data_IF_126826488853
#
_entry.id   IF_126826488853
#
_cell.length_a   1.000
_cell.length_b   1.000
_cell.length_c   1.000
_cell.angle_alpha   90.00
_cell.angle_beta   90.00
_cell.angle_gamma   90.00
#
_symmetry.space_group_name_H-M   'P 1'
#
loop_
_entity.id
_entity.type
_entity.pdbx_description
1 polymer ?
#
# COMPACT_ATOMS: atom_id res chain seq x y z
N UNK A 1 43.53 -31.64 152.22
CA UNK A 1 43.65 -32.83 153.23
C UNK A 1 44.20 -34.15 152.42
N UNK A 2 45.72 -34.89 152.99
CA UNK A 2 45.88 -35.20 154.41
C UNK A 2 44.86 -35.93 155.15
N UNK A 3 44.42 -37.00 154.74
CA UNK A 3 44.39 -38.35 155.61
C UNK A 3 45.60 -39.11 155.82
N UNK A 4 46.21 -39.44 156.95
CA UNK A 4 45.19 -40.01 158.11
C UNK A 4 45.82 -41.04 158.32
N UNK A 5 47.25 -41.16 158.78
CA UNK A 5 47.77 -42.61 159.31
C UNK A 5 47.33 -43.31 160.60
N UNK A 6 46.24 -44.46 160.53
CA UNK A 6 45.72 -44.69 161.33
C UNK A 6 46.57 -46.03 161.64
N UNK A 7 47.57 -45.97 162.43
CA UNK A 7 48.42 -47.31 162.82
C UNK A 7 46.88 -48.10 163.75
N UNK A 8 47.23 -49.51 163.39
CA UNK A 8 46.37 -50.26 163.87
C UNK A 8 47.20 -50.89 164.32
N UNK A 9 47.48 -51.78 165.85
CA UNK A 9 48.64 -52.58 166.57
C UNK A 9 49.21 -53.81 165.98
N UNK A 10 50.23 -54.01 165.97
CA UNK A 10 50.75 -55.23 165.86
C UNK A 10 50.48 -56.70 166.69
N UNK A 11 49.03 -56.95 165.90
CA UNK A 11 49.05 -58.56 165.70
C UNK A 11 50.04 -59.44 165.31
N UNK A 12 50.55 -60.20 166.53
CA UNK A 12 51.62 -61.31 166.57
C UNK A 12 51.43 -61.99 164.94
N UNK A 13 52.81 -62.44 164.49
CA UNK A 13 53.34 -63.25 163.06
C UNK A 13 52.54 -64.61 163.94
N UNK A 14 51.63 -65.21 162.43
CA UNK A 14 51.24 -66.58 162.96
C UNK A 14 52.46 -67.08 162.74
N UNK A 15 52.39 -68.45 163.74
CA UNK A 15 53.70 -69.19 163.03
C UNK A 15 53.90 -69.87 161.76
N UNK A 16 55.21 -69.89 161.06
CA UNK A 16 54.85 -69.91 159.37
C UNK A 16 54.70 -71.68 159.77
N UNK A 17 53.49 -72.36 159.61
CA UNK A 17 53.19 -74.03 159.91
C UNK A 17 53.81 -74.32 158.21
N UNK A 18 54.70 -75.25 158.22
CA UNK A 18 54.95 -75.87 157.18
C UNK A 18 54.39 -77.29 157.34
N UNK A 19 53.22 -77.22 156.06
CA UNK A 19 52.33 -78.37 156.13
C UNK A 19 51.69 -78.48 157.34
N UNK A 20 51.07 -77.60 158.29
CA UNK A 20 50.82 -77.78 159.59
C UNK A 20 51.29 -77.97 160.67
N UNK A 21 52.72 -78.73 160.45
CA UNK A 21 54.05 -78.96 161.33
C UNK A 21 54.18 -77.42 162.40
N UNK A 22 55.12 -77.87 163.42
CA UNK A 22 55.63 -76.71 164.03
C UNK A 22 57.65 -76.86 163.87
N UNK A 23 57.98 -76.27 163.87
CA UNK A 23 59.44 -75.81 163.56
C UNK A 23 60.43 -77.11 163.78
N UNK A 24 59.59 -77.40 165.00
CA UNK A 24 60.57 -78.51 166.03
C UNK A 24 60.90 -79.80 165.66
N UNK A 25 59.49 -79.97 164.63
CA UNK A 25 58.73 -81.66 164.05
C UNK A 25 59.40 -81.82 162.81
N UNK A 26 59.91 -81.04 162.14
CA UNK A 26 59.99 -81.43 160.58
C UNK A 26 61.47 -81.86 160.63
N UNK A 27 61.87 -83.02 159.62
CA UNK A 27 62.83 -83.59 159.14
C UNK A 27 63.72 -82.51 158.55
N UNK A 28 65.12 -82.59 158.41
CA UNK A 28 66.03 -81.52 157.32
C UNK A 28 65.82 -81.84 156.14
N UNK A 29 65.68 -83.22 155.73
CA UNK A 29 64.97 -83.24 154.55
C UNK A 29 63.41 -83.20 154.09
N UNK A 30 62.93 -83.22 154.51
CA UNK A 30 61.31 -82.62 154.56
C UNK A 30 61.48 -80.61 154.64
N UNK A 31 62.61 -80.20 155.33
CA UNK A 31 62.53 -78.97 155.01
C UNK A 31 62.89 -78.80 153.80
N UNK A 32 64.03 -79.31 153.13
CA UNK A 32 64.94 -79.28 152.04
C UNK A 32 63.98 -79.58 150.86
N UNK A 33 62.91 -80.59 151.04
CA UNK A 33 62.12 -81.00 150.10
C UNK A 33 60.88 -79.63 149.53
N UNK A 34 60.26 -79.41 151.16
CA UNK A 34 59.37 -78.09 150.71
C UNK A 34 60.08 -76.60 150.33
N UNK A 35 61.40 -76.52 150.53
CA UNK A 35 62.54 -75.21 150.28
C UNK A 35 62.35 -75.51 148.80
N UNK A 36 62.60 -76.68 148.28
CA UNK A 36 62.82 -77.06 146.70
C UNK A 36 61.12 -76.70 145.89
N UNK A 37 60.17 -77.19 146.35
CA UNK A 37 58.71 -76.97 146.11
C UNK A 37 58.75 -75.46 146.18
N UNK A 38 58.56 -74.95 147.09
CA UNK A 38 58.84 -73.34 147.45
C UNK A 38 59.20 -72.88 146.08
N UNK A 39 60.55 -73.38 146.11
CA UNK A 39 60.96 -72.55 144.90
C UNK A 39 60.73 -72.82 143.44
N UNK A 40 60.41 -74.00 142.88
CA UNK A 40 59.58 -74.58 141.84
C UNK A 40 58.50 -73.43 141.52
N UNK A 41 57.43 -73.41 142.56
CA UNK A 41 56.36 -72.89 142.65
C UNK A 41 56.69 -71.67 142.80
N UNK A 42 57.70 -71.27 142.81
CA UNK A 42 58.16 -69.71 142.74
C UNK A 42 58.70 -68.73 141.63
N UNK A 43 59.15 -70.12 140.99
CA UNK A 43 59.58 -70.02 139.51
C UNK A 43 58.70 -70.25 138.16
N UNK A 44 57.72 -71.29 138.42
CA UNK A 44 56.17 -70.67 138.16
C UNK A 44 55.46 -70.07 137.90
N UNK A 45 55.39 -69.62 139.22
CA UNK A 45 54.82 -67.96 139.47
C UNK A 45 55.53 -66.44 138.79
N UNK A 46 56.63 -66.66 138.46
CA UNK A 46 57.53 -65.75 137.53
C UNK A 46 57.43 -66.16 136.03
N UNK A 47 57.32 -67.46 135.84
CA UNK A 47 56.82 -67.13 134.28
C UNK A 47 55.56 -67.46 134.24
N UNK A 48 54.61 -67.67 134.48
CA UNK A 48 53.04 -67.07 134.71
C UNK A 48 52.86 -65.62 134.31
N UNK A 49 53.72 -64.97 135.05
CA UNK A 49 53.57 -63.75 135.54
C UNK A 49 54.25 -63.04 134.46
N UNK A 50 55.30 -63.50 133.73
CA UNK A 50 56.24 -63.12 132.56
C UNK A 50 55.12 -63.36 131.20
N UNK A 51 54.81 -64.39 131.14
CA UNK A 51 53.68 -64.41 130.30
C UNK A 51 52.15 -63.90 129.89
N UNK A 52 51.31 -63.41 131.06
CA UNK A 52 50.58 -62.56 131.37
C UNK A 52 51.20 -61.10 131.25
N UNK A 53 52.24 -60.38 131.41
CA UNK A 53 52.96 -59.34 131.31
C UNK A 53 53.52 -59.20 129.45
N UNK A 54 53.67 -60.28 129.00
CA UNK A 54 53.99 -60.11 127.46
C UNK A 54 52.65 -60.39 126.76
N UNK A 55 51.44 -61.15 127.37
CA UNK A 55 49.94 -60.92 126.94
C UNK A 55 49.56 -59.72 126.66
N UNK A 56 49.43 -59.46 128.23
CA UNK A 56 49.01 -57.68 128.52
C UNK A 56 49.85 -56.66 127.25
N UNK A 57 51.35 -56.92 127.39
CA UNK A 57 51.75 -55.89 126.07
C UNK A 57 51.40 -56.06 124.48
N UNK A 58 51.27 -57.25 124.38
CA UNK A 58 50.96 -57.61 122.89
C UNK A 58 49.62 -57.16 122.77
N UNK A 59 48.67 -56.82 123.68
CA UNK A 59 46.85 -56.34 123.77
C UNK A 59 46.75 -55.21 124.10
N UNK A 60 48.14 -55.01 124.77
CA UNK A 60 48.56 -53.13 124.19
C UNK A 60 48.89 -52.60 123.35
N UNK A 61 49.94 -53.02 122.50
CA UNK A 61 50.73 -52.85 121.25
C UNK A 61 49.55 -53.18 120.10
N UNK A 62 48.63 -53.93 119.99
CA UNK A 62 47.64 -54.21 119.29
C UNK A 62 46.11 -53.58 119.32
N UNK A 63 46.01 -53.07 120.43
CA UNK A 63 45.20 -52.22 120.90
C UNK A 63 45.79 -50.63 120.30
N UNK A 64 46.83 -50.28 120.50
CA UNK A 64 47.28 -49.05 120.17
C UNK A 64 47.46 -49.09 118.20
N UNK A 65 47.88 -49.83 117.69
CA UNK A 65 47.93 -50.21 116.41
C UNK A 65 45.92 -49.88 115.59
N UNK A 66 45.70 -50.64 116.30
CA UNK A 66 44.29 -50.78 115.77
C UNK A 66 43.54 -49.01 116.49
N UNK A 67 43.99 -48.71 117.48
CA UNK A 67 43.67 -47.56 117.80
C UNK A 67 44.01 -45.93 116.58
N UNK A 68 45.59 -46.30 115.86
CA UNK A 68 45.83 -45.59 115.41
C UNK A 68 45.46 -45.81 113.78
N UNK A 69 45.18 -46.88 113.30
CA UNK A 69 44.48 -47.30 112.32
C UNK A 69 43.07 -46.92 112.00
N UNK A 70 42.33 -46.59 112.94
CA UNK A 70 40.91 -46.02 113.05
C UNK A 70 41.51 -44.88 112.81
N UNK A 71 42.21 -44.07 113.93
CA UNK A 71 42.64 -42.83 113.83
C UNK A 71 42.95 -42.19 112.46
N UNK A 72 43.61 -43.11 111.36
CA UNK A 72 43.81 -42.68 110.37
C UNK A 72 43.25 -42.94 109.25
N UNK A 73 41.93 -44.25 109.15
CA UNK A 73 40.86 -44.06 108.43
C UNK A 73 39.89 -43.10 108.24
N UNK A 74 39.84 -42.93 109.70
CA UNK A 74 38.32 -41.57 110.24
C UNK A 74 38.79 -40.21 109.84
N UNK A 75 40.44 -39.91 109.41
CA UNK A 75 41.35 -39.26 108.77
C UNK A 75 40.83 -39.00 107.14
N UNK A 76 40.95 -40.10 106.44
CA UNK A 76 41.23 -40.49 105.11
C UNK A 76 39.43 -40.18 104.67
N UNK A 77 38.70 -40.85 105.89
CA UNK A 77 37.16 -41.00 105.14
C UNK A 77 36.91 -39.12 105.15
N UNK A 78 37.44 -38.35 106.39
CA UNK A 78 36.98 -36.93 106.50
C UNK A 78 37.35 -36.05 105.22
N UNK A 79 38.49 -36.30 104.67
CA UNK A 79 39.32 -35.56 103.38
C UNK A 79 38.55 -36.15 102.20
N UNK A 80 38.35 -37.78 101.52
CA UNK A 80 37.21 -37.62 101.06
C UNK A 80 36.22 -37.41 100.86
N UNK A 81 35.31 -37.26 101.76
CA UNK A 81 34.04 -36.44 102.03
C UNK A 81 34.06 -35.13 101.50
N UNK A 82 35.26 -34.01 102.14
CA UNK A 82 35.55 -33.08 101.60
C UNK A 82 35.66 -32.51 100.81
N UNK A 83 36.47 -33.61 99.81
CA UNK A 83 36.99 -33.49 98.22
C UNK A 83 35.66 -33.92 97.69
N UNK A 84 34.95 -34.45 98.21
CA UNK A 84 33.07 -34.90 97.36
C UNK A 84 32.58 -33.92 97.86
N UNK A 85 32.44 -32.84 98.64
CA UNK A 85 31.95 -31.38 99.05
C UNK A 85 32.07 -30.50 98.48
N UNK A 86 33.61 -30.11 98.54
CA UNK A 86 34.53 -29.37 97.39
C UNK A 86 33.94 -29.43 95.95
N UNK A 87 33.99 -30.94 95.42
CA UNK A 87 33.82 -31.24 94.05
C UNK A 87 32.33 -31.29 93.68
N UNK A 88 31.62 -31.11 94.55
CA UNK A 88 29.95 -30.99 94.17
C UNK A 88 30.12 -29.10 94.10
N UNK A 89 30.36 -28.36 95.27
CA UNK A 89 29.83 -26.96 94.95
C UNK A 89 30.79 -26.31 93.60
N UNK A 90 32.15 -27.01 92.98
CA UNK A 90 32.95 -26.60 91.78
C UNK A 90 31.43 -27.11 90.49
N UNK A 91 30.61 -28.38 90.79
CA UNK A 91 29.96 -28.55 89.95
C UNK A 91 28.77 -27.62 89.56
N UNK A 92 28.22 -27.31 91.14
CA UNK A 92 27.01 -26.39 91.51
C UNK A 92 27.64 -25.29 90.55
N UNK A 93 28.61 -24.44 90.78
CA UNK A 93 29.29 -23.31 90.24
C UNK A 93 29.42 -23.42 89.01
N UNK A 94 29.41 -24.45 88.55
CA UNK A 94 29.95 -24.61 86.77
C UNK A 94 28.20 -24.99 85.87
N UNK A 95 27.36 -25.34 86.74
CA UNK A 95 26.08 -25.18 86.28
C UNK A 95 25.49 -24.04 86.53
N UNK A 96 25.75 -23.13 87.66
CA UNK A 96 25.76 -21.70 87.45
C UNK A 96 26.33 -20.75 86.23
N UNK A 97 27.46 -21.04 85.77
CA UNK A 97 28.01 -20.52 84.95
C UNK A 97 27.57 -20.94 83.51
N UNK A 98 27.32 -22.31 83.37
CA UNK A 98 27.18 -22.68 81.79
C UNK A 98 25.42 -22.12 82.37
N UNK A 99 24.50 -21.95 83.04
CA UNK A 99 23.00 -21.71 82.63
C UNK A 99 23.73 -20.31 82.53
N UNK A 100 24.00 -19.21 82.48
CA UNK A 100 24.62 -17.89 82.70
C UNK A 100 24.55 -17.43 81.13
N UNK A 101 25.81 -18.45 80.80
CA UNK A 101 26.28 -18.61 79.56
C UNK A 101 25.01 -18.64 78.23
N UNK A 102 24.23 -19.74 78.94
CA UNK A 102 23.19 -19.55 77.74
C UNK A 102 22.38 -18.90 77.83
N UNK A 103 21.80 -18.19 78.80
CA UNK A 103 21.07 -17.20 79.04
C UNK A 103 21.55 -15.78 78.18
N UNK A 104 22.82 -15.61 78.16
CA UNK A 104 23.86 -14.49 77.70
C UNK A 104 23.57 -14.80 75.84
N UNK A 105 23.96 -16.44 75.65
CA UNK A 105 24.00 -16.65 73.89
C UNK A 105 22.40 -16.37 73.77
N UNK A 106 20.89 -16.81 74.18
CA UNK A 106 20.14 -16.43 73.74
C UNK A 106 19.66 -15.13 73.74
N UNK A 107 20.14 -14.10 74.68
CA UNK A 107 19.62 -12.62 74.73
C UNK A 107 20.35 -11.93 73.42
N UNK A 108 21.96 -12.25 73.15
CA UNK A 108 22.66 -11.93 71.86
C UNK A 108 22.21 -12.41 70.34
N UNK A 109 21.41 -13.84 71.03
CA UNK A 109 20.47 -13.72 69.11
C UNK A 109 19.31 -12.89 69.47
N UNK A 110 18.87 -12.68 70.27
CA UNK A 110 17.65 -12.34 69.97
C UNK A 110 17.58 -11.26 69.84
N UNK A 111 19.10 -9.91 70.02
CA UNK A 111 19.75 -8.84 70.27
C UNK A 111 19.77 -8.72 68.73
N UNK A 112 20.08 -9.55 68.19
CA UNK A 112 21.12 -9.55 66.36
C UNK A 112 19.49 -10.22 65.62
N UNK A 113 18.91 -10.82 65.86
CA UNK A 113 17.78 -10.69 65.11
C UNK A 113 16.53 -10.07 65.49
N UNK A 114 16.75 -8.81 66.08
CA UNK A 114 15.41 -7.71 66.42
C UNK A 114 16.36 -6.39 65.15
N UNK A 115 17.98 -6.10 65.82
CA UNK A 115 18.72 -5.60 64.83
C UNK A 115 18.30 -6.01 63.27
N UNK A 116 18.57 -7.12 62.87
CA UNK A 116 18.25 -7.46 61.40
C UNK A 116 17.01 -7.29 60.76
N UNK A 117 15.93 -7.53 62.21
CA UNK A 117 15.06 -6.81 61.36
C UNK A 117 14.79 -5.62 61.43
N UNK A 118 15.32 -4.91 62.41
CA UNK A 118 14.83 -3.63 61.96
C UNK A 118 15.77 -2.72 60.98
N UNK A 119 17.29 -3.42 60.76
CA UNK A 119 17.81 -2.64 58.97
C UNK A 119 16.87 -3.34 58.54
N UNK A 120 16.35 -4.63 58.30
CA UNK A 120 15.54 -4.93 56.89
C UNK A 120 14.50 -4.19 56.99
N UNK A 121 13.49 -3.34 57.88
CA UNK A 121 12.40 -2.54 57.68
C UNK A 121 12.59 -1.26 57.36
N UNK A 122 13.76 -0.65 57.61
CA UNK A 122 14.49 0.55 57.40
C UNK A 122 15.10 0.96 56.31
N UNK A 123 15.43 -0.48 55.56
CA UNK A 123 16.02 -0.64 54.33
C UNK A 123 14.83 -0.53 53.57
N UNK A 124 13.98 -0.79 53.91
CA UNK A 124 12.36 -1.52 52.75
C UNK A 124 11.89 -0.23 52.80
N UNK A 125 11.55 0.70 53.93
CA UNK A 125 11.12 2.16 54.20
C UNK A 125 11.95 2.98 53.37
N UNK A 126 13.49 2.87 53.23
CA UNK A 126 14.30 3.92 51.88
C UNK A 126 14.21 3.93 51.07
N UNK A 127 13.71 2.13 50.20
CA UNK A 127 13.29 1.52 49.08
C UNK A 127 12.11 2.31 48.75
N UNK A 128 11.26 2.19 49.35
CA UNK A 128 9.71 2.98 49.19
C UNK A 128 10.17 3.94 48.88
N UNK A 129 10.34 5.04 50.17
CA UNK A 129 10.68 6.34 49.42
C UNK A 129 11.58 6.84 48.25
N UNK A 130 12.15 6.04 48.04
CA UNK A 130 13.15 6.36 46.89
C UNK A 130 12.33 6.15 45.71
N UNK A 131 11.05 5.06 45.68
CA UNK A 131 10.41 4.55 44.17
C UNK A 131 9.20 5.68 44.39
N UNK A 132 8.81 6.23 45.79
CA UNK A 132 7.59 7.35 45.97
C UNK A 132 8.32 8.32 45.19
N UNK A 133 9.50 8.78 45.52
CA UNK A 133 10.21 9.92 45.03
C UNK A 133 10.22 10.00 43.38
N UNK A 134 11.02 8.99 42.77
CA UNK A 134 10.67 8.90 41.14
C UNK A 134 9.67 8.59 40.40
N UNK A 135 8.65 8.11 41.19
CA UNK A 135 7.13 8.09 40.97
C UNK A 135 6.55 9.38 40.67
N UNK A 136 7.06 10.23 41.69
CA UNK A 136 6.39 11.86 41.60
C UNK A 136 6.98 12.28 40.74
N UNK A 137 8.38 12.00 40.60
CA UNK A 137 9.22 12.95 39.51
C UNK A 137 8.84 12.59 38.03
N UNK A 138 8.59 11.24 38.23
CA UNK A 138 8.09 10.73 36.77
C UNK A 138 6.66 11.57 35.80
N UNK A 139 5.97 11.58 37.26
CA UNK A 139 4.04 12.37 37.01
C UNK A 139 4.38 13.75 36.71
N UNK A 140 5.38 14.24 37.49
CA UNK A 140 5.35 15.61 37.22
C UNK A 140 6.31 15.88 35.74
N UNK A 141 7.17 14.65 35.09
CA UNK A 141 7.68 15.06 33.65
C UNK A 141 6.59 14.96 32.88
N UNK A 142 5.66 13.67 33.08
CA UNK A 142 4.59 13.21 32.50
C UNK A 142 3.81 14.53 31.98
N UNK A 143 3.58 15.40 32.84
CA UNK A 143 2.64 16.22 32.93
C UNK A 143 3.47 17.55 32.47
N UNK A 144 4.57 18.01 32.29
CA UNK A 144 5.55 19.44 32.09
C UNK A 144 5.18 18.74 30.36
N UNK A 145 5.38 17.59 30.00
CA UNK A 145 5.44 16.95 28.45
C UNK A 145 3.72 16.90 27.77
N UNK A 146 2.99 16.45 28.56
CA UNK A 146 1.64 17.08 28.29
C UNK A 146 1.50 18.36 28.27
N UNK A 147 2.11 19.58 28.76
CA UNK A 147 1.19 20.57 28.79
C UNK A 147 2.08 20.86 27.15
N UNK A 148 3.28 21.20 27.39
CA UNK A 148 4.37 21.21 26.44
C UNK A 148 4.22 20.69 25.07
N UNK A 149 3.24 19.96 24.69
CA UNK A 149 2.26 19.20 23.33
C UNK A 149 0.55 19.91 23.53
N UNK A 150 0.56 20.58 24.62
CA UNK A 150 -0.93 21.61 24.44
C UNK A 150 -0.29 22.90 23.71
N UNK A 151 0.92 23.67 24.60
CA UNK A 151 1.37 24.68 24.16
C UNK A 151 1.76 24.61 22.99
N UNK A 152 2.25 23.79 22.20
CA UNK A 152 2.52 23.28 20.99
C UNK A 152 1.33 23.19 19.93
N UNK A 153 0.69 24.73 19.72
CA UNK A 153 -0.67 24.77 19.03
C UNK A 153 -0.82 24.73 17.92
N UNK A 154 -0.80 23.11 18.23
CA UNK A 154 -1.18 22.33 16.57
C UNK A 154 -2.86 22.57 16.42
N UNK A 155 -3.41 23.13 17.38
CA UNK A 155 -5.02 23.38 17.10
C UNK A 155 -4.88 24.88 16.66
N UNK A 156 -4.67 26.08 16.34
CA UNK A 156 -4.43 26.82 15.65
C UNK A 156 -3.56 26.67 14.64
N UNK A 157 -2.78 26.18 14.55
CA UNK A 157 -1.82 25.27 12.91
C UNK A 157 -2.50 24.81 12.15
N UNK A 158 -3.18 23.75 12.89
CA UNK A 158 -4.97 22.92 11.71
C UNK A 158 -5.94 24.25 11.48
N UNK A 159 -6.25 24.80 11.94
CA UNK A 159 -7.34 25.68 11.81
C UNK A 159 -6.35 27.16 10.75
N UNK A 160 -5.44 27.22 10.93
CA UNK A 160 -4.52 28.27 9.81
C UNK A 160 -4.57 27.23 8.29
N UNK A 161 -4.00 26.31 8.33
CA UNK A 161 -4.04 25.41 7.26
C UNK A 161 -5.37 24.63 6.47
N UNK A 162 -6.20 24.82 7.31
CA UNK A 162 -7.67 24.45 6.89
C UNK A 162 -7.92 26.03 6.12
N UNK A 163 -8.20 27.34 6.92
CA UNK A 163 -8.48 28.23 6.54
C UNK A 163 -7.41 28.49 5.12
N UNK A 164 -6.42 28.40 5.17
CA UNK A 164 -5.45 28.68 3.60
C UNK A 164 -5.99 27.88 2.34
N UNK A 165 -6.40 26.49 3.09
CA UNK A 165 -6.96 25.53 1.92
C UNK A 165 -8.22 26.19 1.74
N UNK A 166 -9.51 26.51 2.84
CA UNK A 166 -10.48 26.43 2.43
C UNK A 166 -10.21 28.26 1.18
N UNK A 167 -9.74 28.94 1.25
CA UNK A 167 -9.37 30.34 0.36
C UNK A 167 -8.49 29.70 -0.55
N UNK A 168 -8.03 28.63 -1.05
CA UNK A 168 -7.18 28.45 -1.82
C UNK A 168 -8.33 27.41 -3.44
N UNK A 169 -9.47 26.44 -2.47
CA UNK A 169 -10.46 26.37 -2.86
C UNK A 169 -11.32 27.10 -3.66
N UNK A 170 -12.01 27.94 -2.86
CA UNK A 170 -12.38 29.35 -3.12
C UNK A 170 -12.15 30.05 -4.27
N UNK A 171 -10.83 30.21 -4.46
CA UNK A 171 -10.19 31.68 -5.51
C UNK A 171 -9.86 29.92 -6.42
N UNK A 172 -9.56 28.95 -6.50
CA UNK A 172 -9.86 27.80 -7.55
C UNK A 172 -11.03 27.84 -8.13
N UNK A 173 -12.04 27.86 -7.40
CA UNK A 173 -13.63 27.74 -8.18
C UNK A 173 -13.76 28.98 -8.99
N UNK A 174 -13.26 30.22 -8.07
CA UNK A 174 -14.02 31.25 -9.23
C UNK A 174 -13.13 31.55 -10.42
N UNK A 175 -12.16 31.42 -10.16
CA UNK A 175 -10.89 31.39 -11.61
C UNK A 175 -11.57 30.27 -12.70
N UNK A 176 -11.89 28.88 -12.55
CA UNK A 176 -12.96 27.99 -13.33
C UNK A 176 -13.94 28.75 -13.50
N UNK A 177 -14.70 29.11 -12.64
CA UNK A 177 -15.95 29.96 -13.05
C UNK A 177 -16.35 31.19 -13.91
N UNK A 178 -14.73 31.56 -13.70
CA UNK A 178 -14.32 32.90 -15.15
C UNK A 178 -13.99 32.27 -16.50
N UNK A 179 -13.61 31.54 -16.18
CA UNK A 179 -12.76 30.83 -17.61
C UNK A 179 -13.82 30.29 -18.39
N UNK A 180 -15.31 29.43 -17.59
CA UNK A 180 -16.59 29.21 -17.92
C UNK A 180 -17.27 30.10 -18.67
N UNK A 181 -17.38 31.14 -17.66
CA UNK A 181 -17.77 32.26 -18.50
C UNK A 181 -17.20 33.03 -19.43
N UNK A 182 -16.19 33.02 -19.73
CA UNK A 182 -15.18 33.63 -20.49
C UNK A 182 -15.20 32.89 -21.72
N UNK A 183 -15.78 31.43 -21.96
CA UNK A 183 -15.71 30.51 -23.00
C UNK A 183 -17.09 30.92 -23.87
N UNK A 184 -18.49 30.64 -22.45
CA UNK A 184 -19.18 30.61 -23.01
C UNK A 184 -19.67 32.12 -23.84
N UNK A 185 -19.09 33.12 -23.58
CA UNK A 185 -19.35 34.07 -24.05
C UNK A 185 -18.88 33.83 -25.50
N UNK A 186 -17.52 33.90 -25.51
CA UNK A 186 -16.48 33.32 -26.82
C UNK A 186 -17.22 32.16 -27.92
N UNK A 187 -18.01 31.81 -27.20
CA UNK A 187 -18.60 30.68 -27.95
C UNK A 187 -20.51 31.45 -28.82
N UNK A 188 -20.81 32.60 -28.03
CA UNK A 188 -22.14 33.15 -28.37
C UNK A 188 -21.85 33.87 -29.28
N UNK A 189 -20.16 34.89 -29.17
CA UNK A 189 -20.49 35.94 -30.27
C UNK A 189 -19.19 34.87 -31.44
N UNK A 190 -19.07 33.87 -31.27
CA UNK A 190 -18.48 33.14 -32.45
C UNK A 190 -19.96 33.02 -32.92
N UNK A 191 -21.07 32.36 -32.32
CA UNK A 191 -22.29 31.76 -33.10
C UNK A 191 -23.04 32.79 -33.65
N UNK A 192 -23.07 34.43 -32.75
CA UNK A 192 -23.69 35.28 -33.77
C UNK A 192 -22.97 35.57 -35.21
N UNK A 193 -21.57 35.94 -35.23
CA UNK A 193 -20.64 36.18 -36.39
C UNK A 193 -20.93 35.14 -37.42
N UNK A 194 -21.34 34.10 -37.20
CA UNK A 194 -21.51 32.81 -37.95
C UNK A 194 -22.79 33.14 -38.51
N UNK A 195 -23.85 33.26 -37.67
CA UNK A 195 -25.60 33.68 -37.84
C UNK A 195 -25.41 34.87 -39.20
N UNK A 196 -24.44 36.18 -38.79
CA UNK A 196 -24.64 37.25 -39.78
C UNK A 196 -24.06 37.17 -40.96
N UNK A 197 -22.64 35.84 -40.94
CA UNK A 197 -21.65 35.28 -42.11
C UNK A 197 -22.82 35.00 -43.15
N UNK A 198 -23.89 33.46 -42.21
CA UNK A 198 -25.13 33.33 -43.24
C UNK A 198 -25.93 33.82 -43.90
N UNK A 199 -26.63 34.89 -43.27
CA UNK A 199 -27.60 35.38 -43.77
C UNK A 199 -26.74 36.78 -44.44
N UNK A 200 -25.57 37.71 -44.54
CA UNK A 200 -25.22 37.77 -45.54
C UNK A 200 -25.07 37.31 -46.99
N UNK A 201 -24.75 36.01 -46.86
CA UNK A 201 -24.58 35.12 -47.89
C UNK A 201 -26.37 34.84 -48.46
N UNK A 202 -27.25 34.58 -47.76
CA UNK A 202 -28.89 34.54 -48.03
C UNK A 202 -29.06 35.93 -48.81
N UNK A 203 -28.58 37.17 -48.32
CA UNK A 203 -28.72 38.25 -48.94
C UNK A 203 -28.22 38.63 -50.06
N UNK A 204 -26.96 38.20 -49.95
CA UNK A 204 -25.97 38.22 -51.81
C UNK A 204 -26.48 37.20 -52.44
N UNK A 205 -26.86 35.81 -51.85
CA UNK A 205 -27.43 35.00 -53.43
C UNK A 205 -29.28 35.88 -53.71
N UNK A 206 -30.00 36.28 -52.76
CA UNK A 206 -31.05 36.63 -53.35
C UNK A 206 -30.95 37.65 -54.29
N UNK A 207 -30.23 38.80 -54.00
CA UNK A 207 -30.34 39.80 -54.77
C UNK A 207 -29.78 40.01 -56.00
N UNK A 208 -28.48 38.41 -55.90
CA UNK A 208 -27.89 38.27 -57.41
C UNK A 208 -29.34 36.89 -58.49
N UNK A 209 -30.04 36.81 -57.89
CA UNK A 209 -30.82 35.74 -57.92
C UNK A 209 -31.86 37.07 -58.46
N UNK A 210 -32.34 37.80 -57.75
CA UNK A 210 -33.52 38.91 -58.26
C UNK A 210 -33.12 39.72 -59.13
N UNK A 211 -31.69 39.92 -59.58
CA UNK A 211 -30.36 40.79 -60.57
C UNK A 211 -31.03 39.76 -61.92
N UNK A 212 -31.00 38.69 -61.54
CA UNK A 212 -31.11 37.68 -63.13
C UNK A 212 -32.09 37.26 -63.18
N UNK A 213 -32.88 37.51 -62.43
CA UNK A 213 -34.64 37.93 -63.02
C UNK A 213 -35.08 39.19 -63.31
N UNK A 214 -34.72 39.98 -62.99
CA UNK A 214 -35.10 41.76 -63.42
C UNK A 214 -34.22 41.95 -65.10
N UNK A 215 -33.01 41.12 -64.83
CA UNK A 215 -32.36 41.03 -66.46
C UNK A 215 -33.34 40.16 -67.42
N UNK A 216 -33.88 39.20 -66.91
CA UNK A 216 -34.64 38.42 -68.18
C UNK A 216 -35.86 39.32 -68.25
N UNK A 217 -36.60 39.86 -67.35
CA UNK A 217 -37.68 40.40 -67.16
C UNK A 217 -37.47 41.44 -68.90
N UNK A 218 -36.70 41.95 -68.19
CA UNK A 218 -35.91 43.35 -68.95
C UNK A 218 -35.33 42.88 -71.01
N UNK A 219 -34.74 41.39 -70.92
CA UNK A 219 -34.76 40.68 -72.12
C UNK A 219 -36.04 40.61 -72.88
N UNK A 220 -37.14 39.74 -72.07
CA UNK A 220 -38.29 39.85 -72.50
C UNK A 220 -39.40 41.01 -73.14
N UNK A 221 -38.92 42.02 -72.32
CA UNK A 221 -39.69 43.48 -72.30
C UNK A 221 -39.23 44.04 -74.02
N UNK A 222 -37.34 43.70 -74.01
CA UNK A 222 -36.78 44.28 -75.35
C UNK A 222 -37.83 43.51 -76.46
N UNK A 223 -37.31 42.39 -76.01
CA UNK A 223 -37.84 41.28 -77.14
C UNK A 223 -39.28 41.48 -77.22
N UNK A 224 -40.25 41.59 -76.56
CA UNK A 224 -41.90 42.17 -76.94
C UNK A 224 -41.51 43.55 -77.43
N UNK A 225 -41.25 44.26 -77.37
CA UNK A 225 -41.06 45.79 -77.59
C UNK A 225 -41.17 45.99 -79.27
N UNK A 226 -39.42 45.12 -79.80
CA UNK A 226 -38.94 44.33 -80.98
C UNK A 226 -40.22 43.72 -81.59
N UNK A 227 -40.58 42.38 -81.16
CA UNK A 227 -42.07 42.18 -81.93
C UNK A 227 -43.37 42.85 -82.13
N UNK A 228 -43.80 43.91 -80.95
CA UNK A 228 -44.73 44.62 -81.37
C UNK A 228 -44.29 45.84 -82.68
N UNK A 229 -42.97 46.26 -82.57
CA UNK A 229 -42.16 47.26 -83.64
C UNK A 229 -42.86 46.48 -85.03
N UNK A 230 -42.16 44.99 -85.33
CA UNK A 230 -42.07 44.01 -86.61
C UNK A 230 -43.59 44.07 -86.88
N UNK A 231 -44.52 43.73 -85.67
CA UNK A 231 -45.70 43.39 -85.85
C UNK A 231 -46.57 44.91 -86.77
N UNK A 232 -46.29 45.84 -86.21
CA UNK A 232 -47.04 47.38 -86.48
C UNK A 232 -45.86 47.46 -87.86
N UNK A 233 -44.64 47.81 -88.17
CA UNK A 233 -44.48 47.27 -89.72
C UNK A 233 -45.22 46.19 -90.46
N UNK A 234 -45.82 45.35 -89.94
CA UNK A 234 -46.41 44.43 -91.24
C UNK A 234 -47.82 45.09 -91.02
N UNK A 235 -48.53 45.11 -90.27
CA UNK A 235 -49.39 45.93 -90.22
C UNK A 235 -49.27 47.39 -91.24
N UNK A 236 -48.43 48.06 -90.97
CA UNK A 236 -48.19 49.42 -92.06
C UNK A 236 -48.24 48.53 -93.90
N UNK A 237 -47.51 47.86 -93.93
CA UNK A 237 -46.99 46.84 -95.25
C UNK A 237 -48.33 46.49 -95.55
N UNK A 238 -49.27 46.05 -94.82
CA UNK A 238 -50.75 45.33 -95.03
C UNK A 238 -51.51 46.63 -95.80
N UNK A 239 -51.43 47.95 -94.95
CA UNK A 239 -52.15 48.68 -95.14
C UNK A 239 -51.87 49.29 -97.22
N UNK A 240 -50.15 49.13 -96.68
CA UNK A 240 -50.17 49.34 -98.34
C UNK A 240 -49.88 48.04 -99.35
N UNK A 241 -50.27 47.20 -99.22
CA UNK A 241 -50.82 46.15 -100.27
C UNK A 241 -52.22 46.44 -100.29
N UNK A 242 -53.07 46.68 -99.16
CA UNK A 242 -54.46 47.03 -99.70
C UNK A 242 -54.72 48.46 -100.84
N UNK A 243 -53.63 49.36 -100.56
CA UNK A 243 -53.82 50.07 -101.05
C UNK A 243 -53.26 50.11 -103.17
N UNK A 244 -52.52 49.25 -103.26
CA UNK A 244 -51.59 48.22 -103.87
C UNK A 244 -52.86 47.83 -105.00
N UNK A 245 -53.53 46.89 -103.49
CA UNK A 245 -54.42 46.19 -104.39
C UNK A 245 -55.92 47.02 -105.02
N UNK A 246 -56.10 48.13 -104.46
CA UNK A 246 -57.22 49.11 -104.84
C UNK A 246 -56.72 49.88 -106.00
N UNK A 247 -55.66 50.37 -106.54
CA UNK A 247 -54.83 50.93 -107.38
C UNK A 247 -54.69 49.73 -108.82
N UNK A 248 -54.94 48.67 -108.71
CA UNK A 248 -54.56 47.63 -108.64
C UNK A 248 -55.76 47.18 -109.75
N UNK A 249 -56.88 47.36 -109.48
CA UNK A 249 -58.16 47.38 -109.25
C UNK A 249 -58.77 48.14 -110.36
N UNK A 250 -58.72 49.84 -109.92
CA UNK A 250 -58.42 50.73 -110.69
C UNK A 250 -57.76 50.65 -111.92
N UNK A 251 -57.11 50.64 -112.11
CA UNK A 251 -56.16 50.06 -113.20
C UNK A 251 -56.80 49.10 -114.06
N UNK A 252 -57.43 47.87 -113.79
CA UNK A 252 -58.57 47.03 -114.14
C UNK A 252 -59.49 47.51 -114.84
N UNK A 253 -60.00 47.73 -114.00
CA UNK A 253 -61.75 48.86 -114.74
C UNK A 253 -61.30 49.80 -115.80
N UNK A 254 -59.71 50.56 -115.40
CA UNK A 254 -59.40 51.49 -116.60
C UNK A 254 -59.17 50.75 -117.64
N UNK A 255 -58.34 49.46 -117.70
CA UNK A 255 -58.17 48.75 -118.59
C UNK A 255 -59.42 48.12 -119.33
N UNK A 256 -60.75 47.79 -118.39
CA UNK A 256 -61.93 47.54 -118.86
C UNK A 256 -62.58 48.68 -119.62
N UNK A 257 -62.40 50.02 -119.19
CA UNK A 257 -63.18 50.67 -119.49
C UNK A 257 -62.40 50.98 -121.62
N UNK A 258 -60.61 51.10 -121.23
CA UNK A 258 -60.19 51.14 -122.40
C UNK A 258 -60.32 50.30 -123.26
N UNK A 259 -60.43 48.68 -123.32
CA UNK A 259 -61.12 48.07 -123.83
C UNK A 259 -62.42 47.74 -124.67
N UNK A 260 -63.72 48.95 -123.83
CA UNK A 260 -64.88 49.59 -124.26
C UNK A 260 -64.63 50.40 -125.11
N UNK A 261 -63.96 51.26 -125.19
CA UNK A 261 -63.76 52.48 -126.20
C UNK A 261 -63.00 52.03 -127.02
N UNK A 262 -61.73 50.57 -127.08
CA UNK A 262 -61.32 50.32 -128.27
C UNK A 262 -62.51 49.47 -128.99
N UNK A 263 -63.56 49.06 -128.61
CA UNK A 263 -64.60 48.87 -129.21
C UNK A 263 -65.85 49.54 -129.40
N UNK A 264 -65.80 50.64 -129.15
CA UNK A 264 -66.17 51.90 -130.18
C UNK A 264 -65.59 52.04 -131.19
N UNK A 265 -64.07 52.48 -130.45
CA UNK A 265 -63.34 52.68 -131.99
C UNK A 265 -63.53 51.88 -132.89
N UNK A 266 -63.72 50.17 -132.95
CA UNK A 266 -63.70 49.28 -133.94
C UNK A 266 -64.89 49.70 -134.32
N UNK A 267 -65.93 50.07 -133.68
CA UNK A 267 -67.19 50.05 -134.16
C UNK A 267 -67.71 51.10 -135.25
N UNK A 268 -66.66 52.61 -134.47
CA UNK A 268 -66.56 53.67 -135.78
C UNK A 268 -65.46 53.54 -136.51
N UNK A 269 -64.90 52.80 -136.59
CA UNK A 269 -63.74 52.07 -138.18
C UNK A 269 -64.23 51.82 -139.13
N UNK A 270 -65.42 50.80 -138.34
CA UNK A 270 -66.63 49.56 -139.18
C UNK A 270 -67.34 50.43 -139.43
N UNK A 271 -67.83 52.23 -138.99
CA UNK A 271 -68.05 52.74 -139.69
C UNK A 271 -67.58 53.75 -141.02
N UNK A 272 -66.07 54.16 -140.61
CA UNK A 272 -65.27 54.81 -141.54
C UNK A 272 -64.99 53.90 -142.56
N UNK A 273 -65.12 52.06 -142.36
CA UNK A 273 -64.84 50.97 -143.26
C UNK A 273 -65.84 51.33 -144.47
N UNK A 274 -67.05 51.68 -143.80
CA UNK A 274 -68.37 51.57 -144.99
C UNK A 274 -68.28 52.99 -145.75
N UNK A 275 -67.39 54.00 -145.05
CA UNK A 275 -67.43 54.88 -145.97
C UNK A 275 -66.50 54.80 -146.86
N UNK A 276 -65.12 54.13 -146.63
CA UNK A 276 -63.95 54.10 -147.27
C UNK A 276 -64.30 53.02 -148.54
N UNK A 277 -65.04 52.02 -148.33
CA UNK A 277 -65.55 51.27 -149.37
C UNK A 277 -65.87 51.86 -150.64
N UNK A 278 -66.95 52.80 -150.40
CA UNK A 278 -67.77 53.82 -151.29
C UNK A 278 -66.17 54.55 -151.59
N UNK A 279 -65.40 54.64 -151.71
CA UNK A 279 -64.34 55.55 -152.18
C UNK A 279 -63.35 54.58 -152.63
N UNK A 280 -63.06 52.97 -152.58
CA UNK A 280 -62.66 52.18 -153.04
C UNK A 280 -62.32 51.52 -154.39
N UNK A 281 -63.80 51.61 -154.93
CA UNK A 281 -64.63 51.16 -156.30
C UNK A 281 -63.81 51.85 -157.42
N UNK A 282 -63.04 53.57 -157.40
CA UNK A 282 -62.56 54.05 -158.25
C UNK A 282 -61.17 54.31 -158.19
N UNK A 283 -60.34 53.03 -157.09
CA UNK A 283 -58.87 52.93 -157.21
C UNK A 283 -58.37 51.66 -157.03
N UNK A 284 -59.32 50.76 -157.98
CA UNK A 284 -59.03 49.60 -158.47
C UNK A 284 -57.22 49.49 -159.10
N UNK A 285 -56.32 48.69 -158.91
CA UNK A 285 -55.22 47.86 -159.43
C UNK A 285 -53.66 48.74 -158.87
N UNK A 286 -53.02 47.60 -158.64
CA UNK A 286 -51.43 47.77 -157.73
C UNK A 286 -52.06 46.57 -156.39
N UNK A 287 -51.88 45.54 -155.92
CA UNK A 287 -51.05 44.48 -156.32
C UNK A 287 -50.02 44.00 -155.57
N UNK A 288 -50.48 42.89 -154.00
CA UNK A 288 -49.87 41.96 -153.65
C UNK A 288 -48.62 41.99 -152.53
N UNK A 289 -48.99 40.89 -151.62
CA UNK A 289 -47.89 40.40 -150.39
C UNK A 289 -47.12 42.01 -149.76
N UNK A 290 -46.54 41.47 -148.51
CA UNK A 290 -46.42 40.48 -147.22
C UNK A 290 -46.61 41.16 -145.87
N UNK A 291 -46.26 40.54 -145.01
CA UNK A 291 -46.89 38.83 -144.26
C UNK A 291 -46.49 38.75 -142.64
N UNK A 292 -47.31 39.00 -141.85
CA UNK A 292 -47.13 38.61 -140.43
C UNK A 292 -46.02 38.27 -139.47
N UNK A 293 -46.15 38.06 -138.30
CA UNK A 293 -45.75 36.94 -136.98
C UNK A 293 -44.71 37.85 -136.08
N UNK A 294 -43.70 36.62 -135.18
CA UNK A 294 -44.17 36.72 -133.61
C UNK A 294 -43.22 36.12 -132.78
N UNK A 295 -44.09 36.26 -131.15
CA UNK A 295 -43.95 35.30 -130.08
C UNK A 295 -42.74 35.04 -128.98
N UNK A 296 -42.68 34.86 -127.83
CA UNK A 296 -42.32 33.69 -126.74
C UNK A 296 -41.05 33.42 -126.33
N UNK A 297 -40.51 32.09 -125.26
CA UNK A 297 -40.85 32.66 -123.90
C UNK A 297 -40.42 31.44 -122.55
N UNK A 298 -40.22 31.68 -121.37
CA UNK A 298 -39.84 30.72 -120.58
C UNK A 298 -38.68 30.10 -119.74
N UNK A 299 -38.85 29.05 -118.74
CA UNK A 299 -39.14 28.92 -117.05
C UNK A 299 -38.13 27.80 -116.14
N UNK A 300 -38.29 27.92 -115.28
CA UNK A 300 -37.88 26.88 -114.12
C UNK A 300 -36.77 26.42 -113.36
N UNK A 301 -36.42 25.16 -112.15
CA UNK A 301 -36.65 25.66 -110.62
C UNK A 301 -36.28 23.89 -109.85
N UNK A 302 -35.43 24.07 -108.84
CA UNK A 302 -34.91 22.96 -108.21
C UNK A 302 -34.24 23.16 -106.41
N UNK A 303 -34.02 22.27 -105.71
CA UNK A 303 -33.53 22.01 -104.33
C UNK A 303 -33.21 20.66 -103.61
N UNK A 304 -32.45 20.69 -102.33
CA UNK A 304 -31.77 19.33 -101.73
C UNK A 304 -30.93 19.21 -100.77
N UNK A 305 -30.28 18.58 -100.08
CA UNK A 305 -29.13 17.90 -99.70
C UNK A 305 -28.51 17.23 -98.58
N UNK A 306 -27.90 16.18 -97.84
CA UNK A 306 -27.86 15.58 -96.50
C UNK A 306 -26.25 15.25 -95.86
N UNK A 307 -26.14 14.26 -94.79
CA UNK A 307 -24.87 14.04 -94.08
C UNK A 307 -24.94 12.83 -92.79
N UNK A 308 -23.85 12.64 -92.20
CA UNK A 308 -23.57 11.87 -90.58
C UNK A 308 -22.46 11.29 -90.44
N UNK A 309 -21.92 11.30 -89.36
CA UNK A 309 -21.23 10.48 -88.58
C UNK A 309 -20.45 10.73 -86.96
N UNK A 310 -20.89 9.61 -86.25
CA UNK A 310 -20.29 9.33 -84.77
C UNK A 310 -21.03 7.81 -84.18
N UNK A 311 -19.90 6.74 -83.95
CA UNK A 311 -20.16 5.82 -83.40
C UNK A 311 -19.16 4.70 -82.89
N UNK A 312 -17.64 5.40 -82.67
CA UNK A 312 -16.67 4.15 -82.78
C UNK A 312 -15.82 4.65 -81.76
N UNK A 313 -15.68 5.65 -80.16
CA UNK A 313 -15.53 5.96 -79.14
C UNK A 313 -15.46 4.75 -78.32
N UNK A 314 -17.04 5.02 -77.42
CA UNK A 314 -17.14 4.68 -76.40
C UNK A 314 -17.32 2.80 -76.20
N UNK A 315 -16.87 2.06 -77.12
CA UNK A 315 -16.56 0.10 -77.13
C UNK A 315 -14.97 0.35 -76.66
N UNK A 316 -14.22 1.39 -76.47
CA UNK A 316 -12.90 0.53 -76.17
C UNK A 316 -12.68 0.88 -74.94
N UNK A 317 -13.27 1.55 -73.99
CA UNK A 317 -13.36 1.92 -72.77
C UNK A 317 -13.85 1.17 -71.76
N UNK A 318 -14.69 0.28 -72.04
CA UNK A 318 -15.40 -0.79 -71.39
C UNK A 318 -14.48 -1.87 -71.37
N UNK A 319 -13.66 -2.45 -72.34
CA UNK A 319 -12.94 -3.55 -72.42
C UNK A 319 -11.48 -3.74 -71.51
N UNK A 320 -10.93 -2.28 -71.00
CA UNK A 320 -10.33 -1.86 -70.94
C UNK A 320 -10.72 -2.02 -68.72
N UNK A 321 -11.78 -1.26 -68.75
CA UNK A 321 -12.53 -1.61 -67.63
C UNK A 321 -12.86 -2.87 -66.81
N UNK A 322 -13.26 -4.10 -67.59
CA UNK A 322 -13.37 -5.37 -67.38
C UNK A 322 -11.72 -5.86 -66.87
N UNK A 323 -10.99 -5.53 -67.62
CA UNK A 323 -10.07 -6.30 -66.93
C UNK A 323 -9.59 -5.93 -65.74
N UNK A 324 -9.44 -4.96 -65.43
CA UNK A 324 -8.69 -4.61 -63.94
C UNK A 324 -9.80 -5.02 -63.21
N UNK A 325 -11.06 -4.70 -63.31
CA UNK A 325 -11.85 -5.86 -62.44
C UNK A 325 -11.62 -6.91 -62.12
N UNK A 326 -11.37 -8.33 -62.65
CA UNK A 326 -11.23 -9.27 -62.76
C UNK A 326 -8.91 -9.41 -62.06
N UNK A 327 -8.32 -8.45 -62.17
CA UNK A 327 -7.34 -8.20 -61.80
C UNK A 327 -7.37 -8.40 -60.12
N UNK A 328 -8.30 -7.48 -59.76
CA UNK A 328 -8.50 -6.90 -58.39
C UNK A 328 -9.75 -7.83 -57.68
N UNK A 329 -10.12 -8.48 -58.35
CA UNK A 329 -10.95 -9.65 -57.46
C UNK A 329 -10.38 -11.02 -57.16
N UNK A 330 -8.91 -10.99 -58.30
CA UNK A 330 -8.31 -12.02 -57.70
C UNK A 330 -7.36 -11.54 -56.78
N UNK A 331 -6.39 -10.54 -56.76
CA UNK A 331 -6.32 -9.59 -55.52
C UNK A 331 -7.06 -10.08 -53.84
N UNK A 332 -8.21 -9.83 -54.57
CA UNK A 332 -9.29 -9.81 -53.13
C UNK A 332 -9.48 -11.35 -52.55
N UNK A 333 -9.57 -12.46 -53.39
CA UNK A 333 -9.39 -13.81 -53.06
C UNK A 333 -8.20 -14.28 -52.78
N UNK A 334 -6.57 -13.57 -52.85
CA UNK A 334 -5.81 -14.06 -52.15
C UNK A 334 -5.66 -13.55 -51.11
N UNK A 335 -5.78 -12.15 -50.44
CA UNK A 335 -5.67 -12.01 -49.29
C UNK A 335 -6.90 -12.21 -48.75
N UNK A 336 -8.33 -12.83 -48.92
CA UNK A 336 -9.13 -13.56 -48.39
C UNK A 336 -8.67 -15.13 -47.89
N UNK A 337 -7.96 -15.79 -48.38
CA UNK A 337 -7.39 -16.94 -48.20
C UNK A 337 -6.29 -16.94 -47.29
N UNK A 338 -4.90 -15.87 -47.77
CA UNK A 338 -3.81 -15.92 -47.07
C UNK A 338 -4.20 -15.44 -45.43
N UNK A 339 -4.64 -13.65 -45.58
CA UNK A 339 -5.17 -13.46 -44.10
C UNK A 339 -5.24 -14.32 -42.95
N UNK A 340 -6.34 -15.19 -43.14
CA UNK A 340 -6.68 -16.30 -41.88
C UNK A 340 -5.71 -17.30 -41.62
N UNK A 341 -4.72 -17.53 -42.95
CA UNK A 341 -3.90 -18.17 -42.32
C UNK A 341 -2.90 -17.84 -41.71
N UNK A 342 -2.18 -16.45 -42.00
CA UNK A 342 -1.45 -15.17 -41.20
C UNK A 342 -1.63 -15.25 -39.53
N UNK A 343 -3.14 -14.64 -39.68
CA UNK A 343 -3.49 -14.94 -37.98
C UNK A 343 -3.46 -16.09 -37.40
N UNK A 344 -3.82 -17.36 -37.40
CA UNK A 344 -3.53 -18.52 -37.26
C UNK A 344 -2.26 -18.93 -36.87
N UNK A 345 -1.63 -18.32 -37.81
CA UNK A 345 0.25 -19.17 -37.68
C UNK A 345 0.82 -18.13 -36.48
N UNK A 346 0.75 -16.78 -36.23
CA UNK A 346 0.35 -15.87 -35.40
C UNK A 346 -0.12 -16.31 -34.05
N UNK A 347 -1.60 -16.77 -34.01
CA UNK A 347 -2.06 -16.70 -32.61
C UNK A 347 -1.10 -18.65 -32.70
N UNK A 348 -1.34 -18.93 -33.07
CA UNK A 348 -0.32 -20.88 -32.84
C UNK A 348 0.70 -20.62 -31.94
N UNK A 349 1.79 -19.74 -32.47
CA UNK A 349 3.33 -19.14 -32.16
C UNK A 349 2.92 -18.61 -30.51
N UNK A 350 1.55 -17.61 -30.13
CA UNK A 350 1.37 -17.01 -29.36
C UNK A 350 1.23 -17.98 -28.10
N UNK A 351 0.26 -19.05 -28.34
CA UNK A 351 0.29 -19.83 -27.40
C UNK A 351 0.69 -21.50 -26.99
N UNK A 352 1.95 -21.15 -27.88
CA UNK A 352 3.52 -21.70 -27.88
C UNK A 352 4.32 -20.85 -26.81
N UNK A 353 4.29 -19.74 -26.84
CA UNK A 353 4.95 -18.58 -25.97
C UNK A 353 4.18 -18.82 -24.68
N UNK A 354 2.91 -18.63 -24.61
CA UNK A 354 2.11 -18.51 -23.70
C UNK A 354 2.35 -19.86 -22.52
N UNK A 355 2.04 -21.58 -23.20
CA UNK A 355 1.87 -22.62 -23.02
C UNK A 355 3.91 -22.35 -22.15
N UNK A 356 4.38 -21.91 -22.68
CA UNK A 356 6.24 -22.15 -22.48
C UNK A 356 6.06 -21.16 -20.91
N UNK A 357 5.59 -20.08 -21.23
CA UNK A 357 5.71 -19.05 -19.95
C UNK A 357 5.18 -19.84 -18.38
N UNK A 358 3.82 -20.49 -18.83
CA UNK A 358 2.67 -21.22 -17.88
C UNK A 358 3.47 -22.13 -17.28
N UNK A 359 4.16 -22.95 -18.30
CA UNK A 359 5.11 -24.14 -17.81
C UNK A 359 6.26 -23.42 -16.42
N UNK A 360 6.69 -22.48 -16.95
CA UNK A 360 7.84 -21.67 -16.65
C UNK A 360 7.49 -21.66 -15.16
N UNK A 361 6.25 -20.53 -14.87
CA UNK A 361 5.69 -20.34 -13.82
C UNK A 361 5.40 -21.34 -12.97
N UNK A 362 4.85 -22.68 -13.52
CA UNK A 362 4.25 -23.64 -12.42
C UNK A 362 5.52 -24.37 -12.10
N UNK A 363 6.77 -24.49 -12.16
CA UNK A 363 7.74 -24.88 -11.98
C UNK A 363 8.60 -23.94 -11.01
N UNK A 364 8.42 -22.64 -10.98
CA UNK A 364 8.36 -21.75 -10.21
C UNK A 364 8.13 -21.78 -9.01
N UNK A 365 6.62 -21.47 -9.10
CA UNK A 365 5.53 -22.09 -8.39
C UNK A 365 5.95 -23.50 -7.15
N UNK A 366 6.03 -24.61 -7.71
CA UNK A 366 6.34 -26.08 -7.41
C UNK A 366 7.56 -25.57 -6.40
N UNK A 367 8.57 -24.80 -6.77
CA UNK A 367 10.20 -24.96 -6.21
C UNK A 367 10.15 -23.72 -5.07
N UNK A 368 9.10 -22.56 -5.15
CA UNK A 368 8.79 -21.63 -4.05
C UNK A 368 7.51 -22.48 -2.79
N UNK A 369 6.65 -23.44 -3.27
CA UNK A 369 6.19 -24.11 -2.07
C UNK A 369 6.78 -25.07 -1.36
N UNK A 370 7.77 -25.90 -2.36
CA UNK A 370 8.77 -26.49 -1.42
C UNK A 370 9.85 -26.05 -0.46
N UNK A 371 10.51 -24.61 -1.10
CA UNK A 371 11.25 -24.50 -0.24
C UNK A 371 10.71 -23.45 0.88
N UNK A 372 8.79 -23.18 0.98
CA UNK A 372 8.29 -22.78 2.27
C UNK A 372 7.86 -24.19 2.83
N UNK A 373 7.79 -24.87 2.83
CA UNK A 373 7.41 -25.96 3.79
C UNK A 373 8.55 -26.66 3.97
N UNK A 374 10.09 -26.78 3.52
CA UNK A 374 11.27 -26.74 3.71
C UNK A 374 11.30 -25.50 5.26
N UNK A 375 10.78 -24.62 4.66
CA UNK A 375 11.48 -23.57 5.77
C UNK A 375 10.33 -23.24 7.27
N UNK A 376 9.18 -24.23 6.76
CA UNK A 376 8.10 -24.36 8.54
C UNK A 376 8.10 -25.45 9.04
N UNK A 377 9.00 -26.61 8.49
CA UNK A 377 9.52 -27.54 8.72
C UNK A 377 11.18 -27.60 9.72
N UNK A 378 11.86 -26.62 9.04
CA UNK A 378 12.92 -26.31 9.93
C UNK A 378 12.24 -25.47 11.14
N UNK A 379 11.95 -24.54 10.77
CA UNK A 379 11.07 -23.42 11.82
C UNK A 379 10.37 -24.00 12.88
N UNK A 380 9.99 -25.44 12.67
CA UNK A 380 8.56 -26.49 13.49
C UNK A 380 9.87 -27.27 14.40
N UNK A 381 11.34 -26.95 13.92
CA UNK A 381 12.33 -28.11 14.46
C UNK A 381 12.95 -27.42 16.04
N UNK A 382 12.97 -28.91 17.43
CA UNK A 382 13.01 -28.24 19.09
C UNK A 382 14.43 -27.92 18.72
N UNK A 383 15.02 -28.02 18.87
CA UNK A 383 16.59 -26.93 18.75
C UNK A 383 17.22 -26.41 17.94
N UNK A 384 16.68 -25.02 17.55
CA UNK A 384 16.98 -23.74 16.57
C UNK A 384 17.16 -22.94 17.00
N UNK A 385 18.91 -22.47 16.68
CA UNK A 385 19.11 -21.41 17.06
C UNK A 385 19.02 -20.33 16.44
N UNK A 386 17.83 -19.18 17.65
CA UNK A 386 17.44 -18.47 17.12
C UNK A 386 17.97 -16.86 16.60
N UNK A 387 19.90 -16.81 17.11
CA UNK A 387 20.60 -15.72 16.69
C UNK A 387 20.88 -16.27 15.18
N UNK A 388 21.25 -17.18 15.05
CA UNK A 388 21.52 -17.62 13.44
C UNK A 388 20.23 -17.31 12.48
N UNK A 389 19.12 -17.45 13.33
CA UNK A 389 18.11 -17.39 12.42
C UNK A 389 17.60 -16.28 12.42
N UNK A 390 18.00 -15.01 13.22
CA UNK A 390 17.48 -13.82 12.86
C UNK A 390 18.81 -12.92 12.20
N UNK A 391 19.41 -13.42 11.97
CA UNK A 391 20.76 -13.38 10.95
C UNK A 391 20.43 -13.92 9.25
N UNK A 392 20.12 -14.83 9.17
CA UNK A 392 19.46 -15.54 8.25
C UNK A 392 18.09 -14.24 8.16
N UNK A 393 16.96 -13.93 8.91
CA UNK A 393 16.16 -13.38 8.55
C UNK A 393 16.50 -11.95 8.30
N UNK A 394 17.41 -11.12 8.92
CA UNK A 394 17.83 -10.23 8.44
C UNK A 394 18.43 -9.84 6.90
N UNK A 395 19.40 -11.20 6.72
CA UNK A 395 20.00 -11.07 4.93
C UNK A 395 18.76 -11.35 3.96
N UNK A 396 18.08 -11.82 4.74
CA UNK A 396 16.36 -11.88 3.56
C UNK A 396 15.76 -10.69 4.00
N UNK A 397 15.16 -9.88 5.02
CA UNK A 397 14.91 -8.67 4.93
C UNK A 397 15.62 -7.76 3.96
N UNK A 398 16.96 -7.67 3.83
CA UNK A 398 18.08 -6.79 3.42
C UNK A 398 17.69 -7.01 1.38
N UNK A 399 17.81 -8.44 1.00
CA UNK A 399 17.16 -8.64 -0.05
C UNK A 399 16.38 -8.40 -0.79
N UNK A 400 15.03 -8.33 0.36
CA UNK A 400 13.78 -8.02 -0.22
C UNK A 400 13.55 -6.08 -0.34
N UNK A 401 14.57 -5.70 0.24
CA UNK A 401 14.48 -4.27 0.16
C UNK A 401 15.65 -4.16 -1.34
N UNK A 402 16.37 -4.72 -1.30
CA UNK A 402 16.79 -4.36 -2.39
C UNK A 402 16.23 -4.64 -4.03
N UNK A 403 15.03 -5.56 -3.58
CA UNK A 403 14.37 -5.60 -4.45
C UNK A 403 12.87 -4.68 -5.14
N UNK A 404 12.75 -4.72 -3.79
CA UNK A 404 11.73 -3.47 -3.90
C UNK A 404 12.35 -1.88 -4.26
N UNK A 405 13.86 -2.04 -4.07
CA UNK A 405 14.06 -0.41 -5.14
C UNK A 405 14.40 -0.53 -6.53
N UNK A 406 14.93 -2.05 -6.75
CA UNK A 406 14.77 -2.60 -7.99
C UNK A 406 13.34 -1.94 -8.79
N UNK A 407 12.55 -2.46 -8.26
CA UNK A 407 11.19 -2.33 -8.55
C UNK A 407 10.44 -0.59 -8.75
N UNK A 408 10.74 -0.33 -7.75
CA UNK A 408 10.72 1.44 -7.39
C UNK A 408 11.54 1.98 -8.68
N UNK A 409 13.06 1.72 -9.22
CA UNK A 409 14.06 2.27 -10.33
C UNK A 409 13.18 1.45 -11.40
N UNK A 410 12.25 0.72 -11.42
CA UNK A 410 11.64 0.50 -13.42
C UNK A 410 10.64 1.16 -12.86
N UNK A 411 10.06 1.61 -12.21
CA UNK A 411 8.82 2.82 -12.30
C UNK A 411 8.82 3.83 -12.69
N UNK A 412 10.17 3.99 -11.86
CA UNK A 412 10.61 5.47 -12.55
C UNK A 412 10.87 5.71 -13.62
N UNK A 413 12.02 4.81 -14.48
CA UNK A 413 12.06 4.59 -15.80
C UNK A 413 11.25 4.46 -16.98
N UNK A 414 9.65 4.21 -16.27
CA UNK A 414 8.59 4.03 -17.45
C UNK A 414 7.76 5.36 -17.36
N UNK A 415 8.02 5.86 -15.67
CA UNK A 415 7.76 7.02 -16.34
C UNK A 415 8.65 8.28 -16.64
N UNK A 416 9.81 8.04 -16.71
CA UNK A 416 10.46 8.98 -17.52
C UNK A 416 10.57 8.80 -18.96
N UNK A 417 10.07 7.69 -19.45
CA UNK A 417 9.91 6.84 -20.89
C UNK A 417 8.32 7.93 -21.22
N UNK A 418 7.53 7.65 -20.63
CA UNK A 418 6.33 8.33 -20.96
C UNK A 418 6.67 9.38 -21.25
N UNK A 419 7.06 10.66 -20.17
CA UNK A 419 7.34 11.98 -20.49
C UNK A 419 8.00 11.78 -21.42
N UNK A 420 9.21 11.60 -21.99
CA UNK A 420 9.98 11.61 -22.76
C UNK A 420 9.02 11.35 -24.32
N UNK A 421 8.08 10.75 -24.60
CA UNK A 421 7.13 10.33 -25.24
C UNK A 421 5.90 11.22 -25.75
N UNK A 422 5.18 11.86 -24.71
CA UNK A 422 4.51 12.61 -24.29
C UNK A 422 5.31 14.22 -24.76
N UNK A 423 6.56 14.41 -24.85
CA UNK A 423 6.97 15.77 -24.82
C UNK A 423 7.67 15.75 -26.85
N UNK A 424 7.66 14.41 -27.34
CA UNK A 424 8.20 14.05 -28.75
C UNK A 424 6.76 14.05 -29.59
N UNK A 425 5.27 14.06 -28.79
CA UNK A 425 4.08 14.10 -29.46
C UNK A 425 4.02 15.53 -29.34
N UNK A 426 4.01 15.96 -28.07
CA UNK A 426 3.85 17.92 -28.01
C UNK A 426 4.62 18.38 -29.25
N UNK A 427 5.75 18.34 -29.75
CA UNK A 427 6.91 18.87 -30.34
C UNK A 427 6.28 18.87 -31.75
N UNK A 428 6.15 17.11 -32.08
CA UNK A 428 5.70 16.88 -33.56
C UNK A 428 4.47 17.63 -33.91
N UNK A 429 3.01 17.78 -32.59
CA UNK A 429 2.13 18.42 -32.96
C UNK A 429 1.94 20.00 -33.29
N UNK A 430 3.39 20.50 -32.41
CA UNK A 430 3.09 22.50 -32.56
C UNK A 430 4.21 22.19 -33.73
N UNK A 431 5.50 21.54 -34.52
CA UNK A 431 5.68 21.52 -35.26
C UNK A 431 4.72 21.42 -36.52
N UNK A 432 3.76 20.44 -36.66
CA UNK A 432 3.21 20.41 -37.51
C UNK A 432 1.70 22.05 -37.36
N UNK A 433 1.25 22.25 -36.19
CA UNK A 433 0.59 23.63 -36.36
C UNK A 433 1.72 24.49 -37.22
N UNK A 434 2.81 25.13 -36.80
CA UNK A 434 3.36 25.99 -37.43
C UNK A 434 3.92 25.95 -39.22
N UNK A 435 3.57 24.32 -39.53
CA UNK A 435 4.02 23.97 -41.23
C UNK A 435 2.19 24.29 -41.82
N UNK A 436 0.87 24.28 -40.88
CA UNK A 436 -0.10 24.53 -41.59
C UNK A 436 -0.02 26.28 -41.22
N UNK A 437 0.03 27.51 -40.07
CA UNK A 437 0.36 28.71 -39.84
C UNK A 437 1.12 29.14 -41.64
N UNK A 438 2.52 28.36 -42.04
CA UNK A 438 2.59 28.86 -42.73
C UNK A 438 2.49 28.46 -44.43
N UNK A 439 1.45 27.71 -44.45
CA UNK A 439 0.85 27.66 -45.91
C UNK A 439 -0.58 28.33 -45.68
N UNK A 440 -1.12 28.80 -44.67
CA UNK A 440 -1.95 29.90 -44.49
C UNK A 440 -1.59 31.56 -44.80
N UNK A 441 -0.04 31.21 -44.80
CA UNK A 441 0.53 32.92 -45.13
C UNK A 441 0.98 33.08 -46.46
N UNK A 442 1.01 32.03 -47.17
CA UNK A 442 1.16 31.91 -48.48
C UNK A 442 0.04 31.32 -49.70
#
# INVERSE_FOLDING_TARGET
HKKGSVQKPANARPHTLINGLTKEEVSKEQMEEHIAYLREELDREREERNYFQLERDKVVTFHEITERKLKEVKAEIKVLQKATEDDKAHHEVEIKVYKQKMKHLLCEHQNTISELTADRLLSAEVTQKNQDLLEAELRSKVKAVMVDMQDLDHKTHIEKLELEHAKKMTATQEDWKRQITEAEVKHEECLHLQQEELDDVFKSTTSKQELSWNNHINDLKEIHEKTLKDLAMTFTINEECKKVEKLKQENKERLTELDQLDKMLSIQEQSNQLLSERLSEVKEQIYSVEEKLKYTSYTKRASHVPGMKALKTLKRDYDVLQQRFSELQLERDELSKSVPQRIQSVQDKTEDVISQLESKLQTLTDRLEKTQAQLDAVLSAPNLDHTALTEVMNKAQEKNCVQQCFHQGFKIKQIAKARKDFLLTAERGQTALCLIEDKLSS
#
